data_IF_123502469609
#
_entry.id   IF_123502469609
#
_cell.length_a   1.000
_cell.length_b   1.000
_cell.length_c   1.000
_cell.angle_alpha   90.00
_cell.angle_beta   90.00
_cell.angle_gamma   90.00
#
_symmetry.space_group_name_H-M   'P 1'
#
loop_
_entity.id
_entity.type
_entity.pdbx_description
1 polymer ?
#
# COMPACT_ATOMS: atom_id res chain seq x y z
N UNK A 1 10.83 22.57 -5.88
CA UNK A 1 11.21 20.90 -6.20
C UNK A 1 9.53 20.26 -5.70
N UNK A 2 9.24 19.08 -6.09
CA UNK A 2 7.77 18.73 -5.73
C UNK A 2 8.32 17.68 -4.31
N UNK A 3 7.51 17.95 -3.62
CA UNK A 3 7.01 17.96 -2.28
C UNK A 3 5.92 17.01 -1.97
N UNK A 4 6.50 15.31 -1.52
CA UNK A 4 5.08 14.54 -1.11
C UNK A 4 5.44 14.28 0.67
N UNK A 5 4.42 14.72 1.38
CA UNK A 5 3.96 14.40 2.57
C UNK A 5 3.89 13.18 3.17
N UNK A 6 2.91 11.92 1.89
CA UNK A 6 2.68 10.53 1.94
C UNK A 6 3.35 9.46 2.56
N UNK A 7 5.01 9.80 3.54
CA UNK A 7 5.85 8.84 3.90
C UNK A 7 5.37 8.79 5.34
N UNK A 8 5.07 9.49 5.55
CA UNK A 8 4.82 8.89 7.75
C UNK A 8 3.20 8.13 7.14
N UNK A 9 2.55 8.82 6.78
CA UNK A 9 0.93 8.50 5.84
C UNK A 9 1.04 7.01 5.49
N UNK A 10 1.56 6.62 4.69
CA UNK A 10 1.95 5.20 4.28
C UNK A 10 2.07 4.32 5.20
N UNK A 11 3.34 4.49 5.83
CA UNK A 11 3.37 3.70 7.48
C UNK A 11 2.80 3.41 8.34
N UNK A 12 2.02 4.55 8.42
CA UNK A 12 0.50 4.46 9.53
C UNK A 12 -0.17 3.43 8.67
N UNK A 13 -0.88 3.71 7.32
CA UNK A 13 -1.76 2.93 6.71
C UNK A 13 -1.45 1.54 6.66
N UNK A 14 0.11 0.76 6.57
CA UNK A 14 0.35 -0.03 6.23
C UNK A 14 0.20 -1.19 7.52
N UNK A 15 0.74 -0.42 8.51
CA UNK A 15 0.85 -0.83 9.87
C UNK A 15 -0.77 -1.14 10.28
N UNK A 16 -1.53 0.33 10.36
CA UNK A 16 -2.92 0.01 10.51
C UNK A 16 -3.83 -1.47 9.60
N UNK A 17 -3.18 -1.78 8.45
CA UNK A 17 -3.96 -2.80 8.35
C UNK A 17 -3.19 -4.20 9.21
N UNK A 18 -1.73 -4.05 9.30
CA UNK A 18 -1.41 -5.37 10.06
C UNK A 18 -2.09 -5.47 11.35
N UNK A 19 -2.67 -4.23 12.13
CA UNK A 19 -2.96 -4.49 13.04
C UNK A 19 -4.94 -4.57 13.04
N UNK A 20 -5.42 -4.19 12.49
CA UNK A 20 -6.45 -4.57 12.28
C UNK A 20 -7.05 -5.43 11.86
N UNK A 21 -8.87 -6.29 11.71
CA UNK A 21 -9.18 -7.19 11.39
C UNK A 21 -10.60 -6.77 10.85
N UNK A 22 -11.01 -7.57 9.88
CA UNK A 22 -12.47 -7.64 9.14
C UNK A 22 -12.04 -6.64 7.79
N UNK A 23 -13.62 -5.51 7.78
CA UNK A 23 -13.60 -5.01 6.59
C UNK A 23 -12.49 -3.66 6.29
N UNK A 24 -12.28 -2.86 7.83
CA UNK A 24 -11.23 -2.06 7.58
C UNK A 24 -10.47 -2.57 6.85
N UNK A 25 -9.39 -3.81 7.24
CA UNK A 25 -8.63 -4.22 6.56
C UNK A 25 -8.36 -3.75 5.18
N UNK A 26 -9.19 -4.17 4.26
CA UNK A 26 -9.53 -3.90 3.08
C UNK A 26 -9.52 -2.36 2.67
N UNK A 27 -10.02 -1.42 3.38
CA UNK A 27 -10.29 -0.05 3.30
C UNK A 27 -8.66 0.74 3.51
N UNK A 28 -8.19 -0.22 4.66
CA UNK A 28 -6.30 0.49 4.52
C UNK A 28 -5.64 -0.11 3.67
N UNK A 29 -5.69 -1.79 3.34
CA UNK A 29 -5.00 -1.72 1.85
C UNK A 29 -5.09 -1.19 1.02
N UNK A 30 -6.47 -0.81 0.02
CA UNK A 30 -7.20 -0.03 -0.85
C UNK A 30 -6.21 1.52 -0.72
N UNK A 31 -6.28 2.09 0.72
CA UNK A 31 -5.75 3.32 0.89
C UNK A 31 -4.11 3.29 0.53
N UNK A 32 -3.66 2.50 0.91
CA UNK A 32 -2.07 2.13 0.45
C UNK A 32 -1.90 2.63 -1.37
N UNK A 33 -2.50 1.94 -2.03
CA UNK A 33 -2.91 2.28 -3.33
C UNK A 33 -3.40 3.67 -3.83
N UNK A 34 -4.39 4.72 -3.09
CA UNK A 34 -4.84 5.34 -3.51
C UNK A 34 -4.13 6.64 -2.87
N UNK A 35 -3.03 6.43 -2.13
CA UNK A 35 -2.34 7.14 -1.71
C UNK A 35 -1.34 7.64 -2.72
N UNK A 36 -0.38 6.52 -3.29
CA UNK A 36 0.29 6.39 -4.31
C UNK A 36 -0.64 7.05 -5.89
N UNK A 37 -1.58 6.90 -6.11
CA UNK A 37 -2.57 7.62 -6.99
C UNK A 37 -2.89 9.36 -7.00
N UNK A 38 -3.00 9.51 -5.66
CA UNK A 38 -3.27 10.59 -5.79
C UNK A 38 -2.46 12.04 -5.10
N UNK A 39 -1.40 11.55 -5.46
CA UNK A 39 -0.11 12.26 -5.10
C UNK A 39 0.07 13.57 -6.30
N UNK A 40 -0.22 14.61 -6.39
CA UNK A 40 0.04 15.82 -7.13
C UNK A 40 1.15 15.63 -8.26
N UNK A 41 2.56 15.25 -7.01
CA UNK A 41 3.78 15.41 -7.98
C UNK A 41 3.81 14.18 -8.45
N UNK A 42 2.97 13.07 -8.19
CA UNK A 42 3.22 11.64 -9.17
C UNK A 42 3.48 10.43 -8.55
N UNK A 43 3.60 9.09 -8.83
CA UNK A 43 3.74 8.31 -8.12
C UNK A 43 5.26 7.73 -7.32
N UNK A 44 6.18 8.33 -8.08
CA UNK A 44 7.81 8.19 -7.95
C UNK A 44 8.15 9.22 -6.38
N UNK A 45 6.98 10.17 -6.52
CA UNK A 45 7.50 11.40 -5.38
C UNK A 45 6.99 10.72 -4.06
N UNK A 46 6.31 9.60 -4.24
CA UNK A 46 5.24 8.79 -2.89
C UNK A 46 6.28 7.97 -2.62
N UNK A 47 6.98 6.92 -3.75
CA UNK A 47 7.99 6.30 -3.68
C UNK A 47 9.33 6.84 -2.99
N UNK A 48 9.65 8.52 -3.36
CA UNK A 48 10.66 8.59 -2.80
C UNK A 48 10.58 8.99 -1.22
N UNK A 49 9.35 9.70 -1.03
CA UNK A 49 9.14 10.35 0.27
C UNK A 49 9.23 8.95 1.62
N UNK A 50 8.44 7.72 0.85
CA UNK A 50 8.50 6.18 1.71
C UNK A 50 10.08 5.88 2.00
N UNK A 51 10.65 5.85 1.37
CA UNK A 51 12.40 5.68 1.26
C UNK A 51 12.79 6.73 1.92
N UNK A 52 12.73 8.02 2.08
CA UNK A 52 13.11 9.11 3.59
C UNK A 52 12.62 8.34 4.74
N UNK A 53 11.43 7.69 4.82
CA UNK A 53 11.46 7.25 6.45
C UNK A 53 12.22 6.36 6.62
N UNK A 54 12.88 5.53 5.51
CA UNK A 54 13.61 4.53 6.14
C UNK A 54 15.05 4.86 6.52
N UNK A 55 15.73 6.21 5.73
CA UNK A 55 16.76 6.49 6.58
C UNK A 55 16.71 7.56 7.64
N UNK A 56 15.10 7.88 8.30
CA UNK A 56 15.15 8.62 9.55
C UNK A 56 14.73 8.18 10.82
N UNK A 57 15.15 6.38 10.57
CA UNK A 57 15.21 5.08 11.18
C UNK A 57 13.41 5.61 12.36
N UNK A 58 12.66 5.86 11.42
CA UNK A 58 11.14 5.59 11.85
C UNK A 58 10.64 4.11 12.66
N UNK A 59 10.63 4.32 13.86
CA UNK A 59 10.30 3.33 15.07
C UNK A 59 9.01 1.86 14.28
N UNK A 60 8.54 2.62 13.57
CA UNK A 60 6.87 1.74 12.91
C UNK A 60 7.40 1.26 11.92
N UNK A 61 8.39 1.72 10.94
CA UNK A 61 8.77 1.24 9.72
C UNK A 61 9.05 -0.31 9.60
N UNK A 62 10.02 -0.88 10.05
CA UNK A 62 10.02 -2.35 9.90
C UNK A 62 8.69 -2.95 10.02
N UNK A 63 7.81 -2.68 11.14
CA UNK A 63 6.34 -3.66 11.17
C UNK A 63 6.45 -3.35 9.25
N UNK A 64 5.79 -1.72 8.70
CA UNK A 64 5.69 -1.74 7.72
C UNK A 64 6.09 -2.65 6.19
N UNK A 65 6.99 -2.73 6.68
CA UNK A 65 8.44 -3.46 5.73
C UNK A 65 7.81 -4.73 5.36
N UNK A 66 8.02 -5.56 6.82
CA UNK A 66 7.64 -6.71 7.04
C UNK A 66 5.98 -7.18 6.56
N UNK A 67 5.14 -6.40 7.03
CA UNK A 67 3.87 -6.59 6.57
C UNK A 67 4.09 -6.50 5.00
N UNK A 68 4.01 -5.55 4.03
CA UNK A 68 4.45 -5.17 2.69
C UNK A 68 5.02 -6.57 2.56
N UNK A 69 6.01 -7.70 2.50
CA UNK A 69 6.56 -8.72 2.36
C UNK A 69 5.89 -9.52 2.27
N UNK A 70 4.97 -10.06 4.00
CA UNK A 70 3.92 -10.61 4.02
C UNK A 70 3.33 -10.97 3.08
N UNK A 71 2.66 -9.80 2.96
CA UNK A 71 1.33 -9.87 2.50
C UNK A 71 0.49 -9.15 1.51
N UNK A 72 1.55 -8.48 0.59
CA UNK A 72 1.18 -7.61 -0.69
C UNK A 72 2.29 -8.07 -1.74
N UNK A 73 3.39 -8.45 -1.61
CA UNK A 73 3.99 -9.13 -2.56
C UNK A 73 3.71 -9.66 -4.14
N UNK A 74 2.21 -10.37 -3.74
CA UNK A 74 1.85 -11.15 -4.49
C UNK A 74 0.09 -10.66 -5.06
N UNK A 75 -0.69 -10.97 -5.71
CA UNK A 75 -1.43 -10.76 -6.72
C UNK A 75 -2.78 -11.89 -5.29
N UNK A 76 -2.23 -12.84 -4.97
CA UNK A 76 -2.66 -13.88 -4.52
C UNK A 76 -2.89 -13.04 -2.90
N UNK A 77 -1.99 -12.73 -2.24
CA UNK A 77 -1.87 -12.16 -0.95
C UNK A 77 -3.12 -11.56 -0.44
N UNK A 78 -2.94 -12.00 1.25
CA UNK A 78 -3.95 -11.07 1.76
C UNK A 78 -4.50 -9.47 1.17
N UNK A 79 -3.21 -8.68 1.59
CA UNK A 79 -3.31 -7.43 1.47
C UNK A 79 -3.67 -6.70 -0.22
N UNK A 80 -3.76 -7.17 -1.34
CA UNK A 80 -4.51 -7.44 -2.54
C UNK A 80 -5.63 -7.74 -2.87
N UNK A 81 -6.01 -8.57 -2.50
CA UNK A 81 -7.39 -9.55 -2.47
C UNK A 81 -8.36 -8.35 -1.52
N UNK A 82 -7.79 -8.32 -0.23
CA UNK A 82 -9.15 -7.46 0.65
C UNK A 82 -8.96 -5.71 -0.10
N UNK A 83 -7.67 -5.48 -0.29
CA UNK A 83 -8.35 -4.27 -1.38
C UNK A 83 -8.92 -4.10 -2.42
N UNK A 84 -8.81 -5.29 -3.53
CA UNK A 84 -9.84 -5.60 -4.52
C UNK A 84 -11.06 -6.07 -3.88
N UNK A 85 -11.49 -6.65 -2.74
CA UNK A 85 -12.92 -6.86 -2.13
C UNK A 85 -13.51 -5.51 -1.37
N UNK A 86 -12.94 -5.04 -0.74
CA UNK A 86 -13.20 -3.59 -0.80
C UNK A 86 -13.62 -2.64 -1.49
N UNK A 87 -13.24 -2.51 -2.77
CA UNK A 87 -13.26 -1.52 -3.69
C UNK A 87 -14.53 -2.11 -4.46
N UNK A 88 -14.27 -3.00 -5.38
CA UNK A 88 -15.50 -3.96 -6.30
C UNK A 88 -16.25 -4.42 -5.54
N UNK A 89 -16.42 -4.68 -4.20
CA UNK A 89 -17.37 -5.41 -3.70
C UNK A 89 -17.83 -6.88 -4.48
N UNK A 90 -18.85 -7.00 -4.88
CA UNK A 90 -19.44 -8.31 -5.48
C UNK A 90 -18.83 -8.04 -6.65
N UNK A 91 -18.16 -7.05 -7.58
CA UNK A 91 -17.04 -7.28 -8.62
C UNK A 91 -15.88 -7.60 -8.33
N UNK A 92 -15.39 -7.92 -7.07
CA UNK A 92 -14.20 -8.46 -7.06
C UNK A 92 -14.01 -9.58 -7.74
N UNK A 93 -14.07 -9.98 -9.05
CA UNK A 93 -13.71 -11.44 -9.79
C UNK A 93 -13.54 -10.31 -11.01
N UNK A 94 -12.43 -10.85 -12.16
CA UNK A 94 -12.24 -11.66 -13.47
C UNK A 94 -11.22 -9.98 -13.57
N UNK A 95 -11.06 -9.51 -14.63
CA UNK A 95 -9.91 -8.61 -14.94
C UNK A 95 -9.63 -7.10 -14.44
N UNK A 96 -10.65 -6.37 -13.75
CA UNK A 96 -10.97 -5.20 -13.45
C UNK A 96 -10.13 -5.86 -11.79
N UNK A 97 -10.57 -7.05 -11.40
CA UNK A 97 -10.05 -7.27 -9.57
C UNK A 97 -8.87 -7.31 -9.94
N UNK A 98 -8.59 -8.53 -11.05
CA UNK A 98 -7.31 -8.73 -10.87
C UNK A 98 -5.96 -7.22 -11.41
N UNK A 99 -6.27 -6.58 -12.09
CA UNK A 99 -5.41 -5.87 -12.16
C UNK A 99 -5.32 -4.44 -10.93
N UNK A 100 -6.57 -4.19 -10.27
CA UNK A 100 -6.05 -3.72 -8.66
C UNK A 100 -5.11 -4.41 -8.03
N UNK A 101 -4.89 -5.78 -7.95
CA UNK A 101 -4.51 -6.45 -7.20
C UNK A 101 -2.54 -6.76 -7.54
N UNK A 102 -2.75 -6.66 -9.18
CA UNK A 102 -1.63 -6.61 -9.46
C UNK A 102 -0.90 -4.45 -9.54
N UNK A 103 -1.89 -3.99 -9.47
CA UNK A 103 -1.31 -2.27 -9.19
C UNK A 103 -0.91 -2.23 -7.70
N UNK A 104 -1.50 -3.21 -6.96
CA UNK A 104 -1.13 -2.92 -5.54
C UNK A 104 0.39 -3.50 -5.56
N UNK A 105 0.53 -4.95 -5.82
CA UNK A 105 1.68 -5.79 -6.07
C UNK A 105 3.07 -4.94 -6.31
N UNK A 106 2.23 -3.99 -7.78
CA UNK A 106 3.43 -3.27 -8.26
C UNK A 106 4.28 -2.03 -7.29
N UNK A 107 2.62 -1.34 -6.51
CA UNK A 107 3.53 -0.70 -5.37
C UNK A 107 4.26 -0.79 -4.78
N UNK A 108 3.93 -2.50 -3.98
CA UNK A 108 4.61 -2.78 -2.59
C UNK A 108 5.80 -2.94 -2.96
N UNK A 109 6.35 -3.53 -4.08
CA UNK A 109 7.65 -3.73 -4.79
C UNK A 109 8.69 -2.56 -4.49
N UNK A 110 7.68 -1.63 -5.18
CA UNK A 110 7.81 -0.06 -5.17
C UNK A 110 8.57 0.56 -3.72
N UNK A 111 7.88 0.25 -3.00
CA UNK A 111 8.01 0.96 -1.66
C UNK A 111 8.91 -0.01 -1.21
N UNK A 112 8.85 -1.06 -1.39
CA UNK A 112 9.97 -2.08 -0.79
C UNK A 112 11.81 -1.56 -1.37
N UNK A 113 11.19 -1.51 -2.31
CA UNK A 113 13.20 -1.30 -2.68
C UNK A 113 13.14 0.33 -3.16
N UNK A 114 12.32 1.04 -2.61
CA UNK A 114 12.74 2.72 -2.27
C UNK A 114 13.64 2.96 -1.23
#
# INVERSE_FOLDING_TARGET
MPFCHYGPLLVLKINAFAKREGAKRGKDAYDILSLVRSCAEGPEAVVAAFGEEKREDNSGLEMALRTLEDHFTDADRLGPALAASFYLGSRAQGDSALRLREDLVTVAHALLNA
#
